data_IF_280730997221
#
_entry.id   IF_280730997221
#
_cell.length_a   1.000
_cell.length_b   1.000
_cell.length_c   1.000
_cell.angle_alpha   90.00
_cell.angle_beta   90.00
_cell.angle_gamma   90.00
#
_symmetry.space_group_name_H-M   'P 1'
#
loop_
_entity.id
_entity.type
_entity.pdbx_description
1 polymer ?
#
# COMPACT_ATOMS: atom_id res chain seq x y z
N UNK A 1 9.53 28.20 7.52
CA UNK A 1 9.35 27.68 6.59
C UNK A 1 9.21 25.94 5.65
N UNK A 2 8.11 26.13 4.85
CA UNK A 2 7.46 24.99 4.42
C UNK A 2 8.13 24.48 3.12
N UNK A 3 8.07 23.26 2.84
CA UNK A 3 8.50 22.84 1.56
C UNK A 3 7.57 21.73 1.06
N UNK A 4 6.71 21.99 -0.26
CA UNK A 4 6.02 21.11 -0.71
C UNK A 4 6.64 20.39 -1.57
N UNK A 5 6.05 18.91 -1.16
CA UNK A 5 6.49 17.90 -2.19
C UNK A 5 5.04 17.35 -3.24
N UNK A 6 5.17 17.40 -4.56
CA UNK A 6 4.14 16.84 -5.41
C UNK A 6 4.32 16.02 -6.00
N UNK A 7 3.62 14.63 -5.26
CA UNK A 7 3.63 13.50 -5.87
C UNK A 7 3.21 12.96 -7.01
N UNK A 8 2.31 14.37 -8.01
CA UNK A 8 1.70 13.86 -8.89
C UNK A 8 2.37 14.02 -10.78
N UNK A 9 3.45 15.26 -10.25
CA UNK A 9 4.49 15.41 -11.19
C UNK A 9 5.50 14.89 -11.18
N UNK A 10 5.77 14.01 -9.81
CA UNK A 10 6.91 13.23 -10.05
C UNK A 10 7.60 12.50 -10.59
N UNK A 11 8.44 12.39 -11.61
CA UNK A 11 8.78 11.76 -12.57
C UNK A 11 9.44 10.40 -12.67
N UNK A 12 9.97 10.25 -11.42
CA UNK A 12 10.50 8.87 -11.15
C UNK A 12 8.75 8.28 -10.07
N UNK A 13 7.92 8.88 -10.36
CA UNK A 13 6.60 8.21 -9.53
C UNK A 13 6.20 7.05 -9.90
N UNK A 14 6.65 5.67 -9.10
CA UNK A 14 6.90 4.27 -9.56
C UNK A 14 7.96 3.78 -9.91
N UNK A 15 8.92 4.01 -10.24
CA UNK A 15 10.12 3.62 -10.41
C UNK A 15 10.96 3.71 -9.30
N UNK A 16 10.98 4.80 -8.45
CA UNK A 16 11.88 4.98 -6.72
C UNK A 16 10.86 5.31 -6.05
N UNK A 17 9.33 5.46 -5.66
CA UNK A 17 8.66 5.51 -4.70
C UNK A 17 8.74 4.50 -3.39
N UNK A 18 9.68 3.18 -3.83
CA UNK A 18 9.85 2.24 -2.85
C UNK A 18 11.13 3.21 -1.72
N UNK A 19 12.06 3.59 -2.25
CA UNK A 19 12.73 4.27 -1.63
C UNK A 19 13.02 5.64 -1.71
N UNK A 20 11.42 6.45 -1.70
CA UNK A 20 11.14 7.77 -1.54
C UNK A 20 10.96 7.96 -0.26
N UNK A 21 11.55 9.30 0.17
CA UNK A 21 11.35 9.53 2.01
C UNK A 21 9.93 10.12 2.55
N UNK A 22 9.16 10.18 1.69
CA UNK A 22 7.36 10.29 1.53
C UNK A 22 6.95 9.12 2.21
N UNK A 23 7.55 8.04 1.20
CA UNK A 23 7.26 6.45 1.80
C UNK A 23 7.43 5.90 2.64
N UNK A 24 8.69 5.98 2.94
CA UNK A 24 9.27 5.92 4.51
C UNK A 24 8.13 6.61 5.65
N UNK A 25 8.01 8.01 5.53
CA UNK A 25 7.43 8.21 6.43
C UNK A 25 6.12 8.16 6.29
N UNK A 26 5.33 8.18 5.34
CA UNK A 26 3.62 7.78 5.38
C UNK A 26 3.42 6.53 4.92
N UNK A 27 4.15 5.64 4.65
CA UNK A 27 3.65 4.42 4.05
C UNK A 27 3.56 4.35 2.77
N UNK A 28 3.37 3.24 1.97
CA UNK A 28 2.93 3.03 0.66
C UNK A 28 1.48 3.96 0.19
N UNK A 29 1.58 4.03 -0.66
CA UNK A 29 0.12 4.91 -1.54
C UNK A 29 -0.91 3.72 -1.11
N UNK A 30 -2.02 4.39 -0.65
CA UNK A 30 -3.42 3.76 0.24
C UNK A 30 -4.12 2.56 -0.98
N UNK A 31 -3.68 2.53 -2.28
CA UNK A 31 -4.04 2.41 -3.21
C UNK A 31 -4.06 0.89 -3.98
N UNK A 32 -3.63 0.23 -2.67
CA UNK A 32 -3.77 -1.29 -3.70
C UNK A 32 -5.03 -2.25 -2.58
N UNK A 33 -6.77 -1.73 -2.50
CA UNK A 33 -7.10 -2.73 -2.24
C UNK A 33 -7.41 -3.46 -3.30
N UNK A 34 -7.61 -4.88 -2.81
CA UNK A 34 -8.34 -5.73 -3.19
C UNK A 34 -9.65 -6.31 -3.34
N UNK A 35 -10.65 -6.17 -4.17
CA UNK A 35 -11.51 -6.75 -3.93
C UNK A 35 -11.95 -8.02 -3.43
N UNK A 36 -13.12 -8.86 -3.20
CA UNK A 36 -13.49 -10.27 -2.59
C UNK A 36 -12.56 -11.34 -3.98
N UNK A 37 -13.03 -11.10 -4.97
CA UNK A 37 -12.61 -11.96 -6.06
C UNK A 37 -11.45 -11.56 -5.98
N UNK A 38 -10.71 -10.83 -6.23
CA UNK A 38 -9.16 -10.38 -6.54
C UNK A 38 -8.35 -10.80 -5.31
N UNK A 39 -9.15 -10.89 -3.94
CA UNK A 39 -8.18 -11.52 -2.84
C UNK A 39 -8.28 -13.03 -3.27
N UNK A 40 -9.32 -13.83 -3.63
CA UNK A 40 -9.63 -14.91 -3.91
C UNK A 40 -8.78 -15.49 -4.97
N UNK A 41 -8.39 -14.68 -6.25
CA UNK A 41 -8.01 -15.53 -7.69
C UNK A 41 -6.22 -15.38 -6.37
N UNK A 42 -5.91 -14.54 -6.13
CA UNK A 42 -4.75 -14.32 -4.92
C UNK A 42 -4.20 -15.57 -4.29
N UNK A 43 -5.51 -16.27 -3.44
CA UNK A 43 -4.73 -17.30 -2.70
C UNK A 43 -5.31 -18.47 -3.31
N UNK A 44 -5.72 -18.52 -4.55
CA UNK A 44 -5.91 -19.67 -5.51
C UNK A 44 -4.06 -19.51 -5.81
N UNK A 45 -3.56 -18.54 -6.25
CA UNK A 45 -2.36 -18.24 -6.65
C UNK A 45 -1.17 -18.81 -5.51
N UNK A 46 -1.61 -18.62 -4.51
CA UNK A 46 -0.82 -19.05 -2.99
C UNK A 46 -0.54 -19.95 -2.90
N UNK A 47 -1.75 -21.02 -3.02
CA UNK A 47 -1.93 -22.39 -3.03
C UNK A 47 -1.21 -22.96 -3.74
N UNK A 48 -1.15 -22.45 -5.46
CA UNK A 48 -0.03 -23.47 -6.38
C UNK A 48 0.99 -22.66 -5.87
N UNK A 49 1.88 -21.60 -4.92
CA UNK A 49 2.98 -21.37 -5.09
C UNK A 49 3.41 -20.87 -5.88
N UNK A 50 2.84 -19.59 -6.52
CA UNK A 50 3.27 -18.79 -7.66
C UNK A 50 3.52 -17.24 -6.67
N UNK A 51 2.55 -17.12 -5.95
CA UNK A 51 2.93 -16.07 -5.16
C UNK A 51 2.96 -16.47 -3.19
N UNK A 52 3.52 -15.53 -2.27
CA UNK A 52 3.26 -15.36 -1.40
C UNK A 52 1.91 -15.20 -0.51
N UNK A 53 1.55 -16.08 0.30
CA UNK A 53 0.74 -15.93 1.21
C UNK A 53 -0.25 -14.65 1.56
N UNK A 54 -1.23 -14.62 1.27
CA UNK A 54 -1.98 -12.75 1.41
C UNK A 54 -1.90 -12.73 3.23
N UNK A 55 -0.96 -11.77 4.06
CA UNK A 55 -1.13 -11.73 4.95
C UNK A 55 -1.80 -10.31 5.34
N UNK A 56 -2.86 -10.07 4.32
CA UNK A 56 -3.95 -8.66 4.81
C UNK A 56 -4.08 -8.89 6.49
N UNK A 57 -3.78 -7.72 6.92
CA UNK A 57 -4.52 -7.64 8.51
C UNK A 57 -5.62 -6.63 8.15
N UNK A 58 -6.75 -6.93 8.60
CA UNK A 58 -8.01 -6.17 9.27
C UNK A 58 -7.89 -5.57 9.86
N UNK A 59 -7.63 -3.99 9.25
CA UNK A 59 -7.68 -2.29 10.15
C UNK A 59 -9.27 -2.83 11.07
N UNK A 60 -9.04 -2.89 12.41
CA UNK A 60 -10.32 -2.24 13.01
C UNK A 60 -10.48 -1.11 13.27
N UNK A 61 -11.90 -0.78 13.19
CA UNK A 61 -12.18 0.70 13.39
C UNK A 61 -12.43 0.64 14.61
N UNK A 62 -11.02 1.38 15.41
CA UNK A 62 -11.21 1.58 17.06
C UNK A 62 -11.21 2.76 16.88
N UNK A 63 -12.54 3.69 17.27
CA UNK A 63 -13.27 4.77 17.60
C UNK A 63 -12.15 5.61 18.33
N UNK A 64 -11.55 6.65 17.68
CA UNK A 64 -10.12 7.39 17.95
C UNK A 64 -8.93 6.95 16.97
N UNK A 65 -8.93 6.33 16.66
CA UNK A 65 -7.67 5.85 15.69
C UNK A 65 -7.48 6.88 14.54
N UNK A 66 -6.99 8.06 14.83
CA UNK A 66 -6.96 9.06 14.12
C UNK A 66 -5.53 9.01 13.87
N UNK A 67 -4.88 8.55 12.56
CA UNK A 67 -3.26 8.46 12.36
C UNK A 67 -2.93 10.17 12.37
N UNK A 68 -1.69 9.72 13.41
CA UNK A 68 -0.77 11.04 13.65
C UNK A 68 0.30 11.07 12.52
#
# INVERSE_FOLDING_TARGET
>A
MTTRIDCDSCVVRGLACHDCVVTVLLGPPPELTFDDDEAAALEVLAAGGLVPPLRLVRAVDTPGAESA
#
